data_IF_308603885337
#
_entry.id   IF_308603885337
#
_cell.length_a   1.000
_cell.length_b   1.000
_cell.length_c   1.000
_cell.angle_alpha   90.00
_cell.angle_beta   90.00
_cell.angle_gamma   90.00
#
_symmetry.space_group_name_H-M   'P 1'
#
loop_
_entity.id
_entity.type
_entity.pdbx_description
1 polymer ?
#
# COMPACT_ATOMS: atom_id res chain seq x y z
N UNK A 1 35.79 -49.26 -21.88
CA UNK A 1 34.48 -48.62 -21.78
C UNK A 1 34.83 -48.19 -20.33
N UNK A 2 34.55 -46.39 -20.74
CA UNK A 2 34.88 -45.51 -19.56
C UNK A 2 33.09 -45.35 -19.25
N UNK A 3 32.74 -45.53 -17.97
CA UNK A 3 31.72 -44.51 -17.19
C UNK A 3 31.70 -43.29 -16.72
N UNK A 4 31.40 -42.30 -17.85
CA UNK A 4 31.33 -41.19 -17.74
C UNK A 4 30.35 -40.65 -16.19
N UNK A 5 31.28 -40.44 -15.32
CA UNK A 5 30.64 -39.19 -13.71
C UNK A 5 29.37 -38.50 -14.41
N UNK A 6 28.09 -39.04 -14.76
CA UNK A 6 27.22 -37.92 -14.39
C UNK A 6 27.12 -37.06 -13.76
N UNK A 7 27.58 -36.35 -13.00
CA UNK A 7 27.41 -35.48 -12.04
C UNK A 7 26.24 -35.15 -11.90
N UNK A 8 25.41 -35.23 -11.26
CA UNK A 8 23.78 -34.50 -11.04
C UNK A 8 23.83 -32.88 -11.29
N UNK A 9 23.43 -32.50 -12.22
CA UNK A 9 23.24 -30.72 -12.73
C UNK A 9 22.91 -30.14 -11.26
N UNK A 10 24.15 -29.33 -10.70
CA UNK A 10 23.27 -28.62 -9.50
C UNK A 10 22.26 -27.98 -9.72
N UNK A 11 21.25 -28.23 -9.00
CA UNK A 11 20.26 -26.92 -8.20
C UNK A 11 21.15 -25.95 -8.24
N UNK A 12 21.01 -24.91 -8.38
CA UNK A 12 21.30 -24.03 -8.44
C UNK A 12 20.33 -23.25 -7.18
N UNK A 13 21.23 -23.41 -5.92
CA UNK A 13 20.89 -23.30 -4.11
C UNK A 13 20.15 -21.59 -4.70
N UNK A 14 19.49 -21.41 -4.90
CA UNK A 14 19.22 -19.74 -4.34
C UNK A 14 19.75 -19.12 -3.15
N UNK A 15 20.42 -18.07 -3.54
CA UNK A 15 21.05 -17.46 -2.13
C UNK A 15 19.45 -17.29 -1.21
N UNK A 16 19.34 -17.09 0.34
CA UNK A 16 18.99 -16.28 0.93
C UNK A 16 19.39 -15.20 1.76
N UNK A 17 18.38 -14.40 1.33
CA UNK A 17 18.83 -12.54 1.59
C UNK A 17 17.58 -13.16 2.60
N UNK A 18 17.97 -11.98 3.98
CA UNK A 18 17.45 -11.62 4.97
C UNK A 18 16.93 -10.39 5.16
N UNK A 19 15.33 -10.13 5.84
CA UNK A 19 15.27 -8.84 5.79
C UNK A 19 14.80 -8.75 7.53
N UNK A 20 15.04 -7.63 8.18
CA UNK A 20 14.69 -7.36 9.58
C UNK A 20 13.98 -5.63 10.00
N UNK A 21 13.09 -6.04 10.45
CA UNK A 21 12.36 -4.30 10.90
C UNK A 21 12.19 -4.69 12.29
N UNK A 22 12.62 -3.04 12.71
CA UNK A 22 12.49 -2.85 14.01
C UNK A 22 11.58 -1.34 14.13
N UNK A 23 10.55 -1.34 15.51
CA UNK A 23 10.34 -0.06 15.09
C UNK A 23 11.55 0.88 16.60
N UNK A 24 11.91 2.18 16.74
CA UNK A 24 12.81 2.89 17.19
C UNK A 24 12.80 2.28 18.71
N UNK A 25 11.84 1.98 19.38
CA UNK A 25 12.00 1.24 20.77
C UNK A 25 12.01 -0.11 20.84
N UNK A 26 12.42 -1.01 19.59
CA UNK A 26 12.24 -2.16 20.16
C UNK A 26 13.71 -2.66 19.92
N UNK A 27 13.84 -3.47 21.18
CA UNK A 27 15.60 -4.03 21.31
C UNK A 27 15.65 -5.41 20.50
N UNK A 28 14.36 -5.91 19.91
CA UNK A 28 15.20 -7.02 19.20
C UNK A 28 15.08 -7.50 18.01
N UNK A 29 16.18 -6.40 17.65
CA UNK A 29 17.10 -6.10 16.17
C UNK A 29 18.24 -7.08 16.17
N UNK A 30 19.16 -7.84 17.07
CA UNK A 30 19.95 -8.42 17.29
C UNK A 30 19.44 -10.07 17.67
N UNK A 31 18.29 -10.52 18.05
CA UNK A 31 17.28 -11.28 18.05
C UNK A 31 16.95 -11.89 16.42
N UNK A 32 16.27 -11.17 15.99
CA UNK A 32 16.31 -11.27 14.31
C UNK A 32 17.31 -11.71 13.30
N UNK A 33 18.43 -10.32 13.36
CA UNK A 33 19.71 -10.92 12.99
C UNK A 33 20.03 -12.56 13.24
N UNK A 34 19.97 -12.59 14.30
CA UNK A 34 20.14 -14.23 14.74
C UNK A 34 19.90 -15.25 14.13
N UNK A 35 18.79 -15.33 14.19
CA UNK A 35 17.80 -16.08 13.63
C UNK A 35 17.80 -16.22 12.09
N UNK A 36 18.38 -14.69 11.60
CA UNK A 36 18.17 -15.15 10.04
C UNK A 36 19.55 -15.60 9.45
N UNK A 37 20.67 -15.33 10.39
CA UNK A 37 22.25 -15.85 10.06
C UNK A 37 21.36 -17.41 10.29
N UNK A 38 21.01 -17.80 11.26
CA UNK A 38 20.74 -19.15 11.41
C UNK A 38 20.00 -20.16 10.66
N UNK A 39 19.30 -19.33 9.39
CA UNK A 39 18.42 -19.70 8.67
C UNK A 39 19.58 -19.38 7.10
N UNK A 40 20.68 -19.08 7.39
CA UNK A 40 21.28 -19.31 6.20
C UNK A 40 21.57 -18.42 4.95
N UNK A 41 21.02 -17.16 5.72
CA UNK A 41 20.69 -15.83 4.81
C UNK A 41 22.52 -15.25 4.12
N UNK A 42 22.83 -15.23 3.72
CA UNK A 42 24.48 -14.85 3.14
C UNK A 42 24.26 -12.95 3.41
N UNK A 43 23.68 -12.64 3.26
CA UNK A 43 23.08 -11.30 3.40
C UNK A 43 22.04 -10.59 4.12
N UNK A 44 22.28 -9.60 4.96
CA UNK A 44 20.69 -9.40 5.82
C UNK A 44 20.26 -7.43 5.54
N UNK A 45 19.39 -7.42 4.93
CA UNK A 45 19.04 -5.84 5.28
C UNK A 45 18.18 -5.41 6.46
N UNK A 46 18.02 -4.70 6.34
CA UNK A 46 17.34 -3.67 8.01
C UNK A 46 16.54 -2.23 7.36
N UNK A 47 15.87 -2.34 8.12
CA UNK A 47 15.07 -1.01 8.68
C UNK A 47 14.60 -0.81 9.93
N UNK A 48 15.07 0.76 9.90
CA UNK A 48 14.84 1.84 11.68
C UNK A 48 13.34 2.21 11.29
N UNK A 49 12.44 1.81 11.35
CA UNK A 49 11.35 2.86 11.15
C UNK A 49 10.14 3.17 12.78
N UNK A 50 10.33 4.29 12.90
CA UNK A 50 9.35 5.31 13.59
C UNK A 50 8.19 5.67 13.13
N UNK A 51 7.15 4.89 14.07
CA UNK A 51 5.54 4.94 13.83
C UNK A 51 5.13 5.00 12.28
N UNK A 52 5.48 6.25 12.05
CA UNK A 52 5.30 7.00 10.77
C UNK A 52 5.70 7.23 9.21
N UNK A 53 6.46 6.28 9.66
CA UNK A 53 7.95 6.27 8.31
C UNK A 53 7.54 5.09 7.47
N UNK A 54 6.32 5.72 6.13
CA UNK A 54 6.44 4.70 5.05
C UNK A 54 6.72 4.01 4.34
N UNK A 55 7.98 4.68 4.11
CA UNK A 55 9.68 4.51 3.08
C UNK A 55 10.23 3.14 3.95
N UNK A 56 10.44 1.94 3.25
CA UNK A 56 11.72 1.21 4.09
C UNK A 56 12.88 0.78 3.31
N UNK A 57 13.90 1.55 2.76
CA UNK A 57 14.75 1.57 2.16
C UNK A 57 15.94 0.18 2.05
N UNK A 58 15.84 -0.05 3.29
CA UNK A 58 16.36 -1.85 3.80
C UNK A 58 15.41 -2.44 2.80
N UNK A 59 14.22 -2.77 2.84
CA UNK A 59 13.43 -4.08 2.43
C UNK A 59 13.51 -3.51 0.48
N UNK A 60 13.39 -2.34 0.06
CA UNK A 60 13.33 -2.15 -1.59
C UNK A 60 15.31 -2.03 -1.92
N UNK A 61 16.01 -2.44 -1.00
CA UNK A 61 17.59 -3.21 -1.29
C UNK A 61 17.68 -4.30 -1.41
N UNK A 62 16.79 -5.00 -0.17
CA UNK A 62 16.88 -6.90 -0.32
C UNK A 62 16.17 -6.97 -1.62
N UNK A 63 15.19 -6.37 -1.84
CA UNK A 63 14.32 -6.85 -3.41
C UNK A 63 15.24 -6.56 -4.51
N UNK A 64 15.95 -5.47 -3.99
CA UNK A 64 16.97 -5.10 -5.44
C UNK A 64 18.10 -5.76 -5.65
N UNK A 65 18.21 -6.58 -4.47
CA UNK A 65 19.53 -7.97 -4.63
C UNK A 65 18.71 -9.40 -5.39
N UNK A 66 17.59 -9.44 -4.98
CA UNK A 66 16.62 -11.21 -5.04
C UNK A 66 16.84 -11.21 -6.82
N UNK A 67 17.25 -12.33 -6.83
CA UNK A 67 17.03 -12.84 -8.31
C UNK A 67 16.24 -14.41 -8.82
N UNK A 68 16.39 -14.63 -9.25
CA UNK A 68 15.28 -16.13 -9.85
C UNK A 68 15.82 -17.02 -9.01
N UNK A 69 15.13 -18.10 -8.34
CA UNK A 69 15.67 -18.77 -7.48
C UNK A 69 15.88 -18.63 -5.99
N UNK A 70 16.44 -17.48 -5.98
CA UNK A 70 16.39 -16.70 -4.61
C UNK A 70 15.40 -17.07 -3.63
N UNK A 71 15.58 -16.89 -2.27
CA UNK A 71 14.64 -16.44 -1.25
C UNK A 71 14.60 -15.81 -0.06
N UNK A 72 13.88 -14.59 -0.56
CA UNK A 72 13.42 -13.73 0.87
C UNK A 72 13.34 -13.96 2.19
N UNK A 73 13.92 -14.19 2.96
CA UNK A 73 13.92 -14.88 4.56
C UNK A 73 13.39 -13.55 5.79
N UNK A 74 12.23 -13.49 6.50
CA UNK A 74 11.94 -12.78 7.62
C UNK A 74 11.99 -13.45 8.47
N UNK A 75 12.16 -12.96 10.09
CA UNK A 75 11.77 -13.75 11.25
C UNK A 75 10.50 -13.76 11.26
N UNK A 76 9.80 -13.26 11.08
CA UNK A 76 8.20 -13.07 11.20
C UNK A 76 7.23 -12.03 10.25
N UNK A 77 6.25 -12.89 10.11
CA UNK A 77 5.53 -11.69 8.51
C UNK A 77 5.28 -10.42 9.65
N UNK A 78 4.88 -10.37 10.58
CA UNK A 78 4.68 -9.13 10.75
C UNK A 78 5.54 -8.30 10.60
N UNK A 79 6.99 -8.52 10.41
CA UNK A 79 8.33 -7.95 10.28
C UNK A 79 8.22 -7.07 8.83
N UNK A 80 7.59 -7.87 7.51
CA UNK A 80 7.18 -7.50 6.54
C UNK A 80 6.36 -6.59 5.85
N UNK A 81 4.56 -6.74 6.35
CA UNK A 81 3.93 -6.37 6.33
C UNK A 81 2.52 -5.98 7.62
N UNK A 82 2.37 -4.64 7.51
CA UNK A 82 1.30 -4.71 8.91
C UNK A 82 -0.52 -4.48 7.98
N UNK A 83 -0.42 -5.29 6.99
CA UNK A 83 -1.94 -5.59 6.37
C UNK A 83 -1.65 -6.62 5.45
N UNK A 84 -2.72 -7.68 5.54
CA UNK A 84 -2.48 -8.74 5.00
C UNK A 84 -2.35 -8.77 3.40
N UNK A 85 -3.05 -7.58 2.96
CA UNK A 85 -3.11 -7.22 1.57
C UNK A 85 -1.99 -7.00 1.12
N UNK A 86 -0.67 -6.18 1.92
CA UNK A 86 0.66 -5.50 1.49
C UNK A 86 1.44 -6.73 1.45
N UNK A 87 1.08 -7.75 2.38
CA UNK A 87 1.99 -8.81 2.41
C UNK A 87 1.79 -9.97 1.19
N UNK A 88 0.31 -10.15 0.86
CA UNK A 88 -0.01 -10.57 -0.31
C UNK A 88 0.61 -10.36 -1.38
N UNK A 89 -0.07 -9.05 -1.57
CA UNK A 89 1.16 -7.74 -2.88
C UNK A 89 2.13 -8.18 -2.93
N UNK A 90 2.68 -8.01 -2.23
CA UNK A 90 4.61 -8.53 -2.42
C UNK A 90 5.15 -9.93 -2.39
N UNK A 91 3.99 -10.73 -1.95
CA UNK A 91 4.71 -12.49 -2.37
C UNK A 91 4.09 -12.48 -3.47
N UNK A 92 3.55 -12.24 -3.91
CA UNK A 92 2.77 -12.37 -5.75
C UNK A 92 3.78 -11.54 -6.50
N UNK A 93 4.62 -10.32 -6.09
CA UNK A 93 5.38 -9.90 -6.97
C UNK A 93 6.84 -10.62 -7.11
N UNK A 94 6.94 -11.40 -5.87
CA UNK A 94 8.11 -12.46 -5.46
C UNK A 94 8.37 -13.41 -6.37
N UNK A 95 6.68 -14.43 -6.20
CA UNK A 95 6.58 -15.83 -7.49
C UNK A 95 6.40 -14.92 -8.90
N UNK A 96 6.45 -13.94 -9.03
CA UNK A 96 6.33 -13.27 -10.53
C UNK A 96 7.58 -13.17 -11.06
N UNK A 97 8.65 -12.76 -9.99
CA UNK A 97 10.16 -13.03 -10.31
C UNK A 97 10.67 -14.69 -10.22
N UNK A 98 9.51 -15.52 -9.88
CA UNK A 98 10.36 -16.83 -9.11
C UNK A 98 11.68 -16.81 -7.98
N UNK A 99 10.97 -15.77 -7.25
CA UNK A 99 11.46 -15.64 -6.03
C UNK A 99 11.14 -16.41 -4.68
N UNK A 100 11.17 -16.99 -4.00
CA UNK A 100 10.50 -18.02 -2.75
C UNK A 100 10.38 -17.08 -1.65
N UNK A 101 9.84 -16.80 -0.57
CA UNK A 101 9.46 -16.55 0.33
C UNK A 101 9.33 -17.32 1.24
N UNK A 102 10.12 -17.08 2.69
CA UNK A 102 10.14 -17.92 3.83
C UNK A 102 9.84 -17.09 5.17
N UNK A 103 8.73 -17.26 6.25
CA UNK A 103 9.19 -16.84 7.40
C UNK A 103 9.14 -17.87 8.29
N UNK A 104 9.88 -17.92 9.22
CA UNK A 104 10.97 -18.71 10.36
C UNK A 104 10.12 -19.10 11.21
N UNK A 105 9.25 -17.92 12.19
CA UNK A 105 8.44 -18.52 13.31
C UNK A 105 7.41 -18.39 12.88
N UNK A 106 6.69 -18.49 11.52
CA UNK A 106 5.05 -18.36 10.60
C UNK A 106 5.28 -20.19 10.59
N UNK A 107 6.52 -20.80 10.04
CA UNK A 107 6.87 -21.89 9.06
C UNK A 107 6.12 -22.11 7.87
N UNK A 108 6.08 -20.15 7.10
CA UNK A 108 5.71 -20.61 5.92
C UNK A 108 6.82 -20.21 5.00
N UNK A 109 6.93 -21.16 3.97
CA UNK A 109 7.85 -21.46 3.14
C UNK A 109 7.31 -21.71 1.67
N UNK A 110 7.12 -20.68 0.96
CA UNK A 110 6.42 -20.07 -0.72
C UNK A 110 7.30 -21.84 -1.26
N UNK A 111 8.71 -21.89 -0.99
CA UNK A 111 9.66 -22.87 -2.24
C UNK A 111 8.90 -24.35 -1.47
N UNK A 112 8.11 -23.97 -1.25
CA UNK A 112 7.65 -25.69 -0.67
C UNK A 112 5.94 -25.55 -1.26
N UNK A 113 5.42 -26.58 -1.58
CA UNK A 113 3.68 -27.26 -2.09
C UNK A 113 2.68 -26.83 -1.07
N UNK A 114 3.22 -27.19 0.20
CA UNK A 114 2.62 -26.64 1.35
C UNK A 114 2.45 -25.23 1.56
N UNK A 115 3.72 -24.83 1.79
CA UNK A 115 3.49 -23.04 2.10
C UNK A 115 3.34 -22.24 1.03
N UNK A 116 3.19 -23.03 -0.50
CA UNK A 116 2.51 -22.18 -2.09
C UNK A 116 0.85 -22.25 -1.38
N UNK A 117 0.25 -23.54 -1.50
CA UNK A 117 -0.85 -23.60 -0.98
C UNK A 117 -1.60 -22.86 0.39
N UNK A 118 -0.90 -22.83 1.39
CA UNK A 118 -1.06 -21.97 2.37
C UNK A 118 -1.13 -20.45 1.96
N UNK A 119 -0.32 -19.96 1.43
CA UNK A 119 -0.13 -18.37 1.05
C UNK A 119 -1.37 -18.04 0.02
N UNK A 120 -1.83 -19.10 -0.86
CA UNK A 120 -3.13 -18.89 -1.69
C UNK A 120 -4.31 -18.78 -0.85
N UNK A 121 -4.27 -19.96 0.30
CA UNK A 121 -5.29 -19.41 0.79
C UNK A 121 -5.43 -18.07 1.64
N UNK A 122 -4.20 -17.69 2.08
CA UNK A 122 -4.66 -16.69 3.25
C UNK A 122 -4.82 -15.63 2.03
N UNK A 123 -3.97 -15.52 1.05
CA UNK A 123 -4.16 -14.42 -0.61
C UNK A 123 -5.90 -14.41 -0.47
N UNK A 124 -6.78 -15.75 -0.91
CA UNK A 124 -8.00 -15.50 -0.72
C UNK A 124 -8.97 -15.05 0.10
N UNK A 125 -8.50 -15.35 1.34
CA UNK A 125 -9.16 -14.93 2.73
C UNK A 125 -9.20 -13.10 2.38
N UNK A 126 -7.90 -12.53 2.22
CA UNK A 126 -7.58 -11.28 2.26
C UNK A 126 -8.47 -10.51 0.91
N UNK A 127 -8.27 -11.15 -0.17
CA UNK A 127 -9.47 -10.46 -1.10
C UNK A 127 -10.73 -10.76 -1.24
N UNK A 128 -11.45 -11.94 -0.11
CA UNK A 128 -12.63 -11.96 0.40
C UNK A 128 -13.15 -10.67 1.39
N UNK A 129 -12.24 -10.41 2.36
CA UNK A 129 -12.44 -9.23 3.04
C UNK A 129 -12.69 -8.31 2.71
N UNK A 130 -11.81 -7.87 1.29
CA UNK A 130 -11.54 -6.53 0.94
C UNK A 130 -12.72 -6.45 -0.16
N UNK A 131 -13.66 -7.72 -0.36
CA UNK A 131 -14.80 -7.70 -1.09
C UNK A 131 -15.71 -7.64 -0.53
N UNK A 132 -15.93 -7.88 1.03
CA UNK A 132 -17.02 -7.95 1.66
C UNK A 132 -17.20 -6.09 2.87
N UNK A 133 -16.03 -5.64 2.36
CA UNK A 133 -15.85 -3.91 2.87
C UNK A 133 -16.36 -3.20 2.25
N UNK A 134 -16.05 -3.86 1.28
CA UNK A 134 -16.85 -3.11 0.00
C UNK A 134 -17.65 -3.35 -0.58
N UNK A 135 -18.59 -3.84 -0.56
CA UNK A 135 -19.98 -4.51 -0.31
C UNK A 135 -20.99 -3.42 0.40
N UNK A 136 -20.17 -3.51 1.71
CA UNK A 136 -20.66 -3.20 2.89
C UNK A 136 -20.82 -1.17 2.98
N UNK A 137 -19.45 -1.07 2.24
CA UNK A 137 -19.58 0.52 2.15
C UNK A 137 -20.31 1.12 0.66
N UNK A 138 -20.61 0.30 0.11
CA UNK A 138 -21.52 0.24 -0.86
C UNK A 138 -22.62 0.41 -0.46
N UNK A 139 -23.27 -0.94 -0.19
CA UNK A 139 -24.79 -0.46 0.88
C UNK A 139 -25.07 0.48 1.43
N UNK A 140 -23.53 1.03 2.59
CA UNK A 140 -23.86 2.38 3.23
C UNK A 140 -24.04 3.62 2.45
N UNK A 141 -23.47 3.40 1.48
CA UNK A 141 -23.47 4.79 0.42
C UNK A 141 -24.64 4.99 -0.24
N UNK A 142 -25.18 3.73 -0.72
CA UNK A 142 -26.56 3.48 -1.01
C UNK A 142 -27.58 4.12 -0.14
N UNK A 143 -27.95 3.78 1.28
CA UNK A 143 -28.73 3.93 2.20
C UNK A 143 -28.66 5.45 2.78
N UNK A 144 -27.40 6.23 2.68
CA UNK A 144 -27.55 7.49 2.57
C UNK A 144 -27.90 8.32 1.73
N UNK A 145 -27.51 7.83 0.52
CA UNK A 145 -27.85 8.28 -0.49
C UNK A 145 -29.80 8.35 -0.90
N UNK A 146 -30.33 7.38 -0.20
CA UNK A 146 -31.83 7.12 -0.61
C UNK A 146 -32.39 8.50 0.78
N UNK A 147 -31.39 8.61 1.83
CA UNK A 147 -32.08 9.35 2.87
C UNK A 147 -31.46 10.73 2.79
N UNK A 148 -31.30 11.23 0.97
CA UNK A 148 -30.83 12.69 0.92
C UNK A 148 -29.22 12.87 1.06
N UNK A 149 -28.96 11.92 1.82
CA UNK A 149 -26.95 12.57 2.51
C UNK A 149 -26.16 12.20 1.14
N UNK A 150 -26.11 13.55 0.33
CA UNK A 150 -25.05 13.57 -0.69
C UNK A 150 -23.55 13.58 -0.20
N UNK A 151 -22.82 12.84 -0.17
CA UNK A 151 -21.05 12.66 -0.24
C UNK A 151 -20.73 14.02 -1.20
N UNK A 152 -19.34 14.04 -0.56
CA UNK A 152 -18.20 15.27 -1.09
C UNK A 152 -17.79 16.45 -0.37
N UNK A 153 -17.58 17.62 -0.71
CA UNK A 153 -17.18 18.46 -0.33
C UNK A 153 -18.29 19.59 -0.79
N UNK A 154 -18.55 20.44 0.68
CA UNK A 154 -19.78 20.50 0.64
C UNK A 154 -19.79 22.26 -0.28
N UNK A 155 -20.42 22.71 -1.26
CA UNK A 155 -20.78 23.27 -2.00
C UNK A 155 -20.41 24.91 -1.32
N UNK A 156 -18.88 25.20 -1.72
CA UNK A 156 -18.80 26.64 -1.31
C UNK A 156 -19.68 27.93 -1.52
N UNK A 157 -20.26 27.86 -2.97
CA UNK A 157 -20.97 28.60 -3.45
C UNK A 157 -22.58 27.77 -3.33
N UNK A 158 -23.64 28.51 -2.09
CA UNK A 158 -24.92 28.03 -2.15
C UNK A 158 -25.71 29.33 -3.03
N UNK A 159 -26.70 28.34 -3.80
CA UNK A 159 -27.61 29.71 -4.03
C UNK A 159 -27.75 30.91 -3.55
N UNK A 160 -28.06 30.82 -1.99
CA UNK A 160 -28.03 32.31 -1.98
C UNK A 160 -26.71 33.10 -1.91
N UNK A 161 -26.25 32.92 -2.04
CA UNK A 161 -24.07 32.93 -2.05
C UNK A 161 -24.18 33.92 -3.62
N UNK A 162 -25.07 32.65 -4.46
CA UNK A 162 -24.97 33.25 -6.08
C UNK A 162 -25.63 34.18 -6.05
N UNK A 163 -26.69 33.86 -5.90
CA UNK A 163 -28.19 35.33 -5.75
C UNK A 163 -27.13 36.46 -5.45
N UNK A 164 -26.60 36.64 -4.14
CA UNK A 164 -26.14 37.85 -3.33
C UNK A 164 -24.37 38.31 -4.11
N UNK A 165 -23.95 37.42 -4.85
CA UNK A 165 -23.04 37.82 -6.15
C UNK A 165 -23.70 38.59 -7.41
N UNK A 166 -24.24 37.73 -7.84
CA UNK A 166 -24.95 38.24 -9.26
C UNK A 166 -25.90 39.91 -8.49
N UNK A 167 -26.04 39.68 -7.25
CA UNK A 167 -26.74 41.39 -7.16
C UNK A 167 -25.52 42.17 -6.71
N UNK A 168 -24.57 42.15 -6.29
CA UNK A 168 -23.48 42.38 -5.88
C UNK A 168 -22.49 43.01 -6.99
N UNK A 169 -22.62 42.27 -8.13
CA UNK A 169 -21.59 42.43 -9.49
C UNK A 169 -22.59 43.30 -10.16
N UNK A 170 -23.72 42.92 -10.48
CA UNK A 170 -24.59 44.39 -11.12
C UNK A 170 -24.49 45.78 -10.36
N UNK A 171 -24.68 45.85 -9.33
CA UNK A 171 -24.07 47.23 -8.64
C UNK A 171 -22.72 47.80 -8.98
N UNK A 172 -22.04 47.02 -9.54
CA UNK A 172 -21.25 47.77 -10.19
C UNK A 172 -19.95 47.28 -9.28
N UNK A 173 -20.11 46.22 -8.07
CA UNK A 173 -18.76 46.08 -6.78
C UNK A 173 -18.06 44.92 -7.42
N UNK A 174 -16.46 45.50 -7.65
CA UNK A 174 -15.26 44.83 -8.76
C UNK A 174 -15.32 43.37 -7.57
N UNK A 175 -15.21 42.09 -9.07
CA UNK A 175 -15.31 40.75 -8.57
C UNK A 175 -14.31 40.49 -7.12
N UNK A 176 -13.25 40.94 -7.43
CA UNK A 176 -12.52 40.85 -6.16
C UNK A 176 -12.59 41.25 -4.91
N UNK A 177 -13.45 42.06 -4.88
CA UNK A 177 -14.44 42.43 -3.93
C UNK A 177 -15.21 41.38 -3.23
N UNK A 178 -16.11 41.19 -4.15
CA UNK A 178 -17.43 40.02 -4.05
C UNK A 178 -16.76 38.65 -3.87
N UNK A 179 -15.76 38.10 -4.32
CA UNK A 179 -15.27 36.82 -4.00
C UNK A 179 -14.89 37.18 -2.71
N UNK A 180 -14.15 38.04 -2.04
CA UNK A 180 -13.34 38.25 -0.79
C UNK A 180 -14.69 37.88 0.11
N UNK A 181 -15.98 39.12 0.14
CA UNK A 181 -16.98 39.61 0.78
C UNK A 181 -17.76 37.83 1.14
N UNK A 182 -17.86 36.86 -0.08
CA UNK A 182 -18.33 35.96 0.24
C UNK A 182 -17.54 34.62 0.44
N UNK A 183 -16.31 34.72 1.22
CA UNK A 183 -15.29 33.84 1.28
C UNK A 183 -14.42 33.16 0.00
N UNK A 184 -14.55 33.53 -0.85
CA UNK A 184 -14.37 32.39 -2.33
C UNK A 184 -13.03 32.76 -2.99
N UNK A 185 -12.88 32.26 -3.79
CA UNK A 185 -12.08 32.91 -4.82
C UNK A 185 -12.57 33.30 -6.06
N UNK A 186 -11.80 34.14 -6.86
CA UNK A 186 -12.32 35.03 -7.94
C UNK A 186 -12.49 33.78 -9.18
N UNK A 187 -11.78 32.89 -9.56
CA UNK A 187 -12.20 31.64 -10.40
C UNK A 187 -12.95 30.82 -10.00
N UNK A 188 -13.32 30.60 -9.06
CA UNK A 188 -14.78 30.14 -8.09
C UNK A 188 -16.22 31.10 -8.19
N UNK A 189 -15.82 32.21 -7.92
CA UNK A 189 -17.21 33.22 -8.32
C UNK A 189 -17.77 33.32 -9.42
N UNK A 190 -16.63 33.29 -11.00
CA UNK A 190 -16.67 32.98 -12.31
C UNK A 190 -17.11 31.71 -12.30
N UNK A 191 -16.84 30.31 -12.21
CA UNK A 191 -17.21 29.12 -12.23
C UNK A 191 -18.98 29.41 -12.31
N UNK A 192 -19.31 30.05 -11.22
CA UNK A 192 -20.74 30.06 -10.91
C UNK A 192 -21.36 31.47 -11.37
N UNK A 193 -21.65 32.28 -11.20
CA UNK A 193 -21.65 33.89 -11.70
C UNK A 193 -20.60 34.16 -13.32
N UNK A 194 -20.87 33.28 -14.90
CA UNK A 194 -20.18 34.18 -15.83
C UNK A 194 -20.34 35.47 -16.02
N UNK A 195 -19.67 35.93 -16.42
CA UNK A 195 -19.23 37.17 -16.80
C UNK A 195 -20.38 37.94 -18.16
N UNK A 196 -20.17 36.52 -18.90
CA UNK A 196 -21.31 36.82 -19.88
C UNK A 196 -22.78 36.95 -19.47
N UNK A 197 -22.78 36.28 -18.17
CA UNK A 197 -24.60 36.88 -17.53
C UNK A 197 -24.87 38.14 -16.90
N UNK A 198 -24.02 39.14 -16.96
CA UNK A 198 -24.25 40.33 -16.51
C UNK A 198 -24.65 41.71 -17.72
N UNK A 199 -25.16 41.41 -18.62
CA UNK A 199 -25.61 41.80 -20.27
C UNK A 199 -27.15 42.20 -19.93
#
# INVERSE_FOLDING_TARGET
MSIENLMPEGELQGMRIGYARVSTRDQNLEMQLDALNKAGCTRTFTDKLSGAQLERPGLKEALSHLREADTLVVWKLDRLGRSVKGLVDLVNGLEARKVHFHSITDGLDTGTPPGRFFFHVMASLAQMERELIMERTRAGLEAARLQGRVGGRKRQMTDSKVQAAKKLLASGTPPREVAHSLHVSVPTLYRWVPASSQT
#
